data_IF_457131055632
#
_entry.id   IF_457131055632
#
_cell.length_a   1.000
_cell.length_b   1.000
_cell.length_c   1.000
_cell.angle_alpha   90.00
_cell.angle_beta   90.00
_cell.angle_gamma   90.00
#
_symmetry.space_group_name_H-M   'P 1'
#
loop_
_entity.id
_entity.type
_entity.pdbx_description
1 polymer ?
#
# COMPACT_ATOMS: atom_id res chain seq x y z
N UNK A 1 -0.36 1.74 16.19
CA UNK A 1 -0.63 0.15 15.18
C UNK A 1 1.23 -0.35 16.31
N UNK A 2 1.90 0.64 16.65
CA UNK A 2 3.22 -0.12 17.30
C UNK A 2 2.41 -0.94 18.33
N UNK A 3 1.72 -0.45 19.50
CA UNK A 3 1.61 -1.27 20.89
C UNK A 3 0.94 -2.61 19.60
N UNK A 4 0.15 -2.55 18.95
CA UNK A 4 -0.60 -4.09 18.35
C UNK A 4 0.35 -4.94 17.59
N UNK A 5 1.58 -4.37 17.09
CA UNK A 5 2.71 -5.05 16.41
C UNK A 5 3.78 -5.98 17.80
N UNK A 6 3.72 -4.54 18.88
CA UNK A 6 4.52 -5.28 19.77
C UNK A 6 4.19 -6.36 20.60
N UNK A 7 2.72 -6.52 21.21
CA UNK A 7 1.66 -7.38 21.53
C UNK A 7 2.36 -8.52 20.99
N UNK A 8 2.13 -8.76 19.62
CA UNK A 8 2.66 -10.31 18.70
C UNK A 8 4.24 -10.39 18.52
N UNK A 9 5.12 -9.95 19.30
CA UNK A 9 6.45 -10.33 19.57
C UNK A 9 6.83 -11.11 19.53
N UNK A 10 5.97 -12.26 20.21
CA UNK A 10 6.29 -13.37 20.31
C UNK A 10 5.93 -14.37 19.50
N UNK A 11 5.65 -14.09 17.96
CA UNK A 11 5.67 -14.91 16.89
C UNK A 11 7.71 -14.99 16.60
N UNK A 12 7.19 -15.82 15.54
CA UNK A 12 8.75 -16.33 14.82
C UNK A 12 8.89 -15.14 13.98
N UNK A 13 7.77 -14.74 13.27
CA UNK A 13 8.08 -13.38 11.94
C UNK A 13 6.66 -12.79 12.24
N UNK A 14 6.73 -11.41 12.32
CA UNK A 14 5.24 -10.75 11.81
C UNK A 14 5.58 -10.53 10.82
N UNK A 15 4.44 -10.18 9.61
CA UNK A 15 4.90 -9.54 8.15
C UNK A 15 3.44 -8.35 8.36
N UNK A 16 4.15 -7.54 8.37
CA UNK A 16 2.99 -5.96 8.21
C UNK A 16 1.60 -6.33 7.52
N UNK A 17 0.49 -5.60 7.82
CA UNK A 17 -0.38 -5.44 7.20
C UNK A 17 0.38 -4.35 5.58
N UNK A 18 -0.14 -4.62 4.27
CA UNK A 18 0.07 -3.87 3.10
C UNK A 18 0.26 -2.97 3.21
N UNK A 19 1.20 -1.91 2.77
CA UNK A 19 1.58 -0.95 2.48
C UNK A 19 2.14 -0.35 1.43
N UNK A 20 1.08 0.82 0.76
CA UNK A 20 1.51 1.36 -0.58
C UNK A 20 3.13 1.98 -0.52
N UNK A 21 3.55 1.41 -1.87
CA UNK A 21 5.32 1.84 -1.84
C UNK A 21 5.21 3.57 -2.59
N UNK A 22 4.08 3.77 -3.22
CA UNK A 22 3.62 5.11 -3.36
C UNK A 22 2.27 5.55 -3.96
N UNK A 23 2.00 6.58 -3.62
CA UNK A 23 0.27 7.34 -4.02
C UNK A 23 0.01 6.73 -5.34
N UNK A 24 0.25 6.45 -6.24
CA UNK A 24 -0.78 5.07 -7.31
C UNK A 24 -0.85 4.14 -6.90
N UNK A 25 0.04 3.26 -5.82
CA UNK A 25 -0.11 1.74 -5.19
C UNK A 25 -1.26 1.79 -4.34
N UNK A 26 -2.01 3.19 -3.93
CA UNK A 26 -3.17 3.38 -3.15
C UNK A 26 -4.33 2.60 -3.58
N UNK A 27 -5.33 1.70 -2.60
CA UNK A 27 -6.62 1.28 -3.39
C UNK A 27 -7.91 1.04 -2.28
N UNK A 28 -7.10 1.51 -1.01
CA UNK A 28 -8.03 2.09 -0.51
C UNK A 28 -8.02 2.73 0.71
N UNK A 29 -8.77 3.43 1.53
CA UNK A 29 -8.93 4.59 2.10
C UNK A 29 -8.29 4.04 3.49
N UNK A 30 -7.71 5.06 4.38
CA UNK A 30 -6.62 4.73 5.61
C UNK A 30 -5.43 3.58 5.20
N UNK A 31 -5.52 2.91 4.29
CA UNK A 31 -3.95 1.85 4.61
C UNK A 31 -2.74 2.97 4.15
N UNK A 32 -1.77 2.07 5.13
CA UNK A 32 -0.61 2.89 5.34
C UNK A 32 0.55 3.01 3.80
N UNK A 33 1.13 3.91 3.80
CA UNK A 33 2.47 3.62 2.86
C UNK A 33 4.12 3.86 3.63
N UNK A 34 4.77 3.90 2.53
CA UNK A 34 6.37 3.65 2.83
C UNK A 34 7.03 4.97 2.04
N UNK A 35 6.64 5.83 1.47
CA UNK A 35 7.13 6.99 0.41
C UNK A 35 7.06 7.97 0.87
N UNK A 36 6.88 8.38 1.86
CA UNK A 36 7.38 9.88 2.99
C UNK A 36 7.94 9.69 4.02
N UNK A 37 8.93 10.98 4.43
CA UNK A 37 9.52 10.60 5.78
C UNK A 37 8.77 10.28 6.72
N UNK A 38 7.82 10.84 6.65
CA UNK A 38 6.74 10.69 7.87
C UNK A 38 6.08 9.28 8.06
N UNK A 39 6.22 8.89 6.95
CA UNK A 39 5.04 7.37 6.94
C UNK A 39 6.96 6.36 7.16
N UNK A 40 7.63 7.02 6.85
CA UNK A 40 9.34 5.99 7.08
C UNK A 40 9.36 6.34 8.74
N UNK A 41 9.17 7.60 8.87
CA UNK A 41 9.55 7.81 10.75
C UNK A 41 8.28 6.57 11.70
N UNK A 42 6.92 7.02 10.80
CA UNK A 42 6.25 5.51 11.67
C UNK A 42 6.39 4.93 12.17
N UNK A 43 6.97 3.82 10.50
CA UNK A 43 6.82 2.51 10.50
C UNK A 43 8.34 2.05 11.63
N UNK A 44 9.04 3.32 11.60
CA UNK A 44 10.40 2.58 12.32
C UNK A 44 10.23 2.82 14.09
N UNK A 45 9.04 3.48 14.09
CA UNK A 45 8.30 3.57 15.64
C UNK A 45 7.77 2.27 16.04
N UNK A 46 7.34 1.55 14.74
CA UNK A 46 6.30 0.22 14.55
C UNK A 46 7.95 -1.44 15.01
N UNK A 47 8.52 -0.93 13.98
CA UNK A 47 9.77 -1.97 13.85
C UNK A 47 10.55 -1.99 15.16
N UNK A 48 11.02 -0.72 15.76
CA UNK A 48 11.71 -0.46 16.76
C UNK A 48 10.87 -1.49 18.22
N UNK A 49 9.77 -1.41 18.36
CA UNK A 49 8.76 -1.30 19.48
C UNK A 49 8.82 -3.07 19.42
N UNK A 50 8.58 -3.73 18.36
CA UNK A 50 8.93 -5.21 17.63
C UNK A 50 10.02 -5.71 18.27
N UNK A 51 11.21 -4.60 17.77
CA UNK A 51 12.42 -5.75 17.93
C UNK A 51 13.10 -5.47 19.45
N UNK A 52 12.64 -4.44 20.24
CA UNK A 52 12.78 -4.21 21.75
C UNK A 52 12.17 -5.40 22.31
N UNK A 53 11.24 -5.93 21.82
CA UNK A 53 10.28 -6.99 22.41
C UNK A 53 10.61 -8.30 22.18
N UNK A 54 12.02 -8.53 21.28
CA UNK A 54 12.33 -9.30 20.52
C UNK A 54 11.82 -10.35 19.62
N UNK A 55 10.89 -9.58 18.68
CA UNK A 55 10.36 -9.99 17.55
C UNK A 55 10.85 -9.48 16.51
N UNK A 56 10.43 -10.09 15.07
CA UNK A 56 10.94 -10.26 13.89
C UNK A 56 9.81 -9.32 13.41
N UNK A 57 9.98 -8.47 11.62
CA UNK A 57 8.68 -8.25 11.36
C UNK A 57 9.26 -7.86 10.06
N UNK A 58 8.73 -7.95 8.98
CA UNK A 58 8.93 -7.73 7.68
C UNK A 58 7.72 -6.42 7.28
N UNK A 59 8.16 -5.63 6.57
CA UNK A 59 6.95 -4.88 5.78
C UNK A 59 6.30 -5.39 4.45
N UNK A 60 5.00 -5.55 4.66
CA UNK A 60 4.68 -6.04 3.80
C UNK A 60 4.28 -4.88 2.30
N UNK A 61 5.25 -4.84 1.34
CA UNK A 61 5.47 -3.61 0.29
C UNK A 61 4.10 -4.40 -0.83
N UNK A 62 3.43 -3.15 -1.09
CA UNK A 62 2.39 -3.01 -1.69
C UNK A 62 2.25 -2.04 -2.92
N UNK A 63 1.88 -2.62 -3.88
CA UNK A 63 0.59 -1.92 -5.06
C UNK A 63 0.08 -2.55 -5.46
N UNK A 64 -1.46 -1.93 -5.41
CA UNK A 64 -3.15 -2.28 -5.57
C UNK A 64 -3.66 -2.64 -7.26
N UNK A 65 -2.33 -2.08 -8.03
CA UNK A 65 -2.62 -2.06 -9.65
C UNK A 65 -4.18 -1.60 -9.78
N UNK A 66 -4.91 -2.41 -10.24
CA UNK A 66 -6.33 -2.23 -10.80
C UNK A 66 -7.54 -2.03 -9.77
N UNK A 67 -7.08 -2.08 -8.62
CA UNK A 67 -8.16 -2.48 -7.56
C UNK A 67 -7.64 -0.76 -6.34
N UNK A 68 -8.52 -0.05 -7.43
CA UNK A 68 -8.03 1.35 -6.76
C UNK A 68 -9.45 2.11 -7.70
N UNK A 69 -9.66 3.35 -7.13
CA UNK A 69 -10.24 4.11 -7.48
C UNK A 69 -9.96 5.78 -7.77
N UNK A 70 -9.98 6.30 -8.92
CA UNK A 70 -9.58 7.96 -8.93
C UNK A 70 -9.71 8.86 -7.59
N UNK A 71 -10.92 8.99 -7.30
CA UNK A 71 -10.81 9.55 -5.46
C UNK A 71 -9.67 9.29 -4.88
N UNK A 72 -8.95 8.30 -4.96
CA UNK A 72 -7.91 8.05 -4.39
C UNK A 72 -6.33 8.26 -4.24
N UNK A 73 -6.21 8.42 -5.88
CA UNK A 73 -4.91 9.00 -6.84
C UNK A 73 -4.96 10.52 -7.11
N UNK A 74 -3.90 10.92 -6.89
CA UNK A 74 -3.30 12.11 -7.37
C UNK A 74 -3.77 12.83 -8.34
N UNK A 75 -5.00 14.21 -8.38
CA UNK A 75 -5.58 14.29 -9.01
C UNK A 75 -6.65 13.98 -9.71
N UNK A 76 -7.48 13.18 -9.21
CA UNK A 76 -8.14 12.42 -9.79
C UNK A 76 -7.42 11.46 -11.15
N UNK A 77 -6.77 10.86 -10.68
CA UNK A 77 -6.11 9.62 -11.70
C UNK A 77 -6.41 8.75 -12.02
N UNK A 78 -6.60 7.98 -13.56
CA UNK A 78 -7.03 6.63 -13.73
C UNK A 78 -6.06 5.29 -12.67
N UNK A 79 -6.53 4.32 -11.81
CA UNK A 79 -5.74 3.24 -12.08
C UNK A 79 -4.96 3.12 -12.51
N UNK A 80 -3.50 2.43 -12.80
CA UNK A 80 -3.11 1.35 -13.63
C UNK A 80 -3.04 0.28 -13.31
N UNK A 81 -2.67 -0.64 -14.52
CA UNK A 81 -2.73 -1.90 -14.70
C UNK A 81 -1.77 -2.07 -15.39
N UNK A 82 -1.33 -3.43 -15.73
CA UNK A 82 -0.52 -4.18 -17.57
C UNK A 82 -1.36 -3.67 -18.67
N UNK A 83 -2.87 -4.11 -18.37
CA UNK A 83 -4.13 -4.08 -19.13
C UNK A 83 -4.99 -3.23 -18.92
N UNK A 84 -5.60 -2.34 -19.77
CA UNK A 84 -7.27 -1.81 -19.16
C UNK A 84 -8.58 -2.14 -19.42
N UNK A 85 -8.22 -3.49 -18.56
CA UNK A 85 -9.57 -4.57 -18.02
C UNK A 85 -10.00 -3.95 -16.62
N UNK A 86 -11.18 -4.00 -16.74
CA UNK A 86 -12.14 -3.71 -15.55
C UNK A 86 -11.72 -5.10 -14.85
N UNK A 87 -11.50 -5.05 -13.46
CA UNK A 87 -12.16 -6.04 -12.64
C UNK A 87 -13.83 -6.24 -12.25
N UNK A 88 -13.99 -7.63 -12.67
CA UNK A 88 -15.64 -8.18 -12.45
C UNK A 88 -15.73 -8.31 -10.86
N UNK A 89 -16.74 -7.35 -10.37
CA UNK A 89 -16.84 -7.18 -9.01
C UNK A 89 -16.34 -6.68 -7.96
N UNK A 90 -15.08 -6.00 -8.38
CA UNK A 90 -14.67 -5.94 -7.35
C UNK A 90 -14.43 -4.00 -7.23
N UNK A 91 -15.20 -4.04 -5.58
CA UNK A 91 -14.94 -2.98 -4.87
C UNK A 91 -14.22 -2.57 -4.30
N UNK A 92 -13.88 -1.05 -3.97
CA UNK A 92 -13.07 -0.37 -2.80
C UNK A 92 -14.02 0.51 -1.75
N UNK A 93 -13.25 0.97 -1.05
CA UNK A 93 -13.79 1.81 0.11
C UNK A 93 -13.09 3.43 -0.35
N UNK A 94 -13.80 4.70 -0.41
CA UNK A 94 -12.60 5.55 -0.94
C UNK A 94 -12.80 6.70 0.49
N UNK A 95 -13.47 6.73 1.19
CA UNK A 95 -13.75 7.19 2.60
C UNK A 95 -14.48 6.65 3.81
N UNK A 96 -14.63 7.36 5.04
CA UNK A 96 -15.17 6.87 6.18
C UNK A 96 -16.79 6.49 5.97
N UNK A 97 -17.27 7.09 5.09
CA UNK A 97 -18.62 7.36 4.91
C UNK A 97 -18.93 7.08 3.21
N UNK A 98 -18.04 6.08 2.43
CA UNK A 98 -18.51 5.77 1.20
C UNK A 98 -19.47 4.68 0.79
N UNK A 99 -19.13 3.79 2.04
CA UNK A 99 -19.62 2.21 1.52
C UNK A 99 -18.18 1.97 0.60
N UNK A 100 -18.64 0.26 -0.10
CA UNK A 100 -17.67 -0.10 -0.56
C UNK A 100 -18.70 0.56 -2.37
N UNK A 101 -17.66 1.02 -3.37
CA UNK A 101 -17.65 1.23 -4.63
C UNK A 101 -17.33 0.78 -5.47
N UNK A 102 -17.51 0.35 -6.43
CA UNK A 102 -17.07 -0.11 -7.91
C UNK A 102 -15.73 0.43 -8.73
N UNK A 103 -14.68 -0.15 -8.55
CA UNK A 103 -13.41 0.10 -9.34
C UNK A 103 -13.93 0.68 -10.46
N UNK A 104 -13.28 1.46 -11.14
CA UNK A 104 -13.34 1.79 -12.32
C UNK A 104 -12.63 1.01 -13.42
N UNK A 105 -12.59 1.00 -14.89
CA UNK A 105 -11.34 0.53 -16.13
C UNK A 105 -9.83 0.94 -15.33
N UNK A 106 -9.05 0.54 -15.21
CA UNK A 106 -7.96 0.64 -15.49
C UNK A 106 -7.50 1.63 -16.77
N UNK A 107 -6.22 2.11 -16.61
CA UNK A 107 -5.45 2.90 -17.77
C UNK A 107 -4.41 1.65 -17.46
N UNK A 108 -4.07 1.27 -18.89
CA UNK A 108 -2.81 0.34 -19.13
C UNK A 108 -1.73 1.39 -19.19
N UNK A 109 -0.52 0.39 -18.10
CA UNK A 109 0.47 1.41 -18.58
C UNK A 109 1.45 1.03 -19.46
N UNK A 110 2.24 1.93 -19.90
CA UNK A 110 3.06 2.13 -20.96
C UNK A 110 4.43 1.39 -20.85
N UNK A 111 5.41 0.66 -21.13
CA UNK A 111 6.27 0.19 -21.11
C UNK A 111 7.22 0.75 -20.41
N UNK A 112 7.79 2.06 -20.90
CA UNK A 112 8.72 2.65 -20.47
C UNK A 112 8.03 3.14 -18.53
N UNK A 113 6.97 2.91 -18.29
CA UNK A 113 6.09 3.15 -16.81
C UNK A 113 6.68 2.25 -15.79
N UNK A 114 6.76 0.75 -16.60
CA UNK A 114 7.33 0.06 -15.51
C UNK A 114 8.68 0.15 -14.70
N UNK A 115 10.02 0.35 -15.29
CA UNK A 115 11.06 0.50 -14.39
C UNK A 115 10.60 1.51 -13.47
N UNK A 116 9.75 2.35 -13.78
CA UNK A 116 9.56 3.54 -12.41
C UNK A 116 8.59 3.01 -11.58
N UNK A 117 8.05 2.14 -11.39
CA UNK A 117 7.10 0.79 -10.66
C UNK A 117 7.97 -0.09 -9.75
N UNK A 118 9.00 -0.30 -10.45
CA UNK A 118 9.73 -1.53 -10.10
C UNK A 118 11.04 -0.68 -9.04
N UNK A 119 11.73 0.79 -9.60
CA UNK A 119 12.66 1.66 -8.72
C UNK A 119 11.48 1.65 -7.62
N UNK A 120 10.01 2.03 -7.32
CA UNK A 120 9.47 2.30 -5.99
C UNK A 120 9.33 1.05 -5.15
N UNK A 121 9.31 0.23 -5.72
CA UNK A 121 9.48 -1.26 -4.61
C UNK A 121 11.15 -1.20 -4.16
N UNK A 122 12.24 -0.99 -4.80
CA UNK A 122 13.38 -0.71 -4.29
C UNK A 122 13.71 -0.15 -3.02
N UNK A 123 13.59 1.10 -3.53
CA UNK A 123 12.84 2.55 -2.95
C UNK A 123 12.47 2.10 -1.24
N UNK A 124 11.31 1.47 -1.62
CA UNK A 124 10.41 1.12 -0.66
C UNK A 124 11.25 0.10 0.15
N UNK A 125 12.30 -0.75 -0.23
CA UNK A 125 12.51 -1.76 0.48
C UNK A 125 14.33 -0.83 0.96
N UNK A 126 14.77 -0.22 0.65
CA UNK A 126 15.93 0.42 1.55
C UNK A 126 15.31 1.02 2.50
#
# INVERSE_FOLDING_TARGET
NAEYYRQRAGAGLIISEATQISRQGKGYAFTPGIYTDEQIDGWRRVTDAVHQAGGRIHLQLWHVGRISHPALQAEGAQPVAPSAIKPRGAQTFISADSGMVDVPQPRALNRDEIPGIVNQYRIGAE
#
